data_IF_510648355686
#
_entry.id   IF_510648355686
#
_cell.length_a   1.000
_cell.length_b   1.000
_cell.length_c   1.000
_cell.angle_alpha   90.00
_cell.angle_beta   90.00
_cell.angle_gamma   90.00
#
_symmetry.space_group_name_H-M   'P 1'
#
loop_
_entity.id
_entity.type
_entity.pdbx_description
1 polymer ?
#
# COMPACT_ATOMS: atom_id res chain seq x y z
N UNK A 1 2.92 -19.22 40.74
CA UNK A 1 3.49 -18.05 40.21
C UNK A 1 3.05 -17.86 38.95
N UNK A 2 2.31 -16.46 38.82
CA UNK A 2 2.09 -16.06 37.68
C UNK A 2 2.65 -15.61 36.93
N UNK A 3 3.16 -16.45 35.61
CA UNK A 3 3.93 -15.81 34.47
C UNK A 3 2.80 -14.06 34.22
N UNK A 4 3.17 -13.01 34.23
CA UNK A 4 3.50 -11.63 33.71
C UNK A 4 3.37 -11.96 32.31
N UNK A 5 2.37 -12.34 31.58
CA UNK A 5 1.77 -12.19 30.57
C UNK A 5 2.22 -10.59 30.15
N UNK A 6 3.18 -10.42 29.17
CA UNK A 6 3.73 -9.06 28.61
C UNK A 6 2.52 -8.82 28.11
N UNK A 7 2.36 -7.46 28.30
CA UNK A 7 0.67 -6.36 27.16
C UNK A 7 1.22 -6.39 26.36
N UNK A 8 0.76 -7.59 25.56
CA UNK A 8 0.44 -7.59 23.92
C UNK A 8 -0.64 -7.35 23.28
N UNK A 9 -0.62 -5.60 23.46
CA UNK A 9 -1.52 -4.52 22.87
C UNK A 9 -0.86 -4.21 21.62
N UNK A 10 -1.80 -3.88 20.76
CA UNK A 10 -1.06 -2.48 19.68
C UNK A 10 -0.91 -1.52 20.18
N UNK A 11 0.15 -0.81 19.59
CA UNK A 11 0.71 -0.06 19.96
C UNK A 11 0.07 1.75 19.18
N UNK A 12 0.34 2.17 20.19
CA UNK A 12 -0.63 3.34 19.62
C UNK A 12 0.48 4.70 19.49
N UNK A 13 0.21 5.19 17.74
CA UNK A 13 1.18 5.67 17.72
C UNK A 13 0.69 7.24 16.87
N UNK A 14 1.31 8.39 16.75
CA UNK A 14 1.09 9.84 16.16
C UNK A 14 1.74 9.49 14.40
N UNK A 15 0.97 10.60 13.79
CA UNK A 15 1.22 11.00 12.53
C UNK A 15 2.70 11.09 12.41
N UNK A 16 3.44 11.73 13.17
CA UNK A 16 4.78 11.46 12.85
C UNK A 16 5.64 10.21 13.23
N UNK A 17 4.97 9.43 14.08
CA UNK A 17 5.60 7.78 14.55
C UNK A 17 5.61 7.17 12.99
N UNK A 18 4.14 7.15 12.58
CA UNK A 18 3.22 6.70 11.87
C UNK A 18 4.47 6.46 10.25
N UNK A 19 4.65 7.77 9.97
CA UNK A 19 6.19 8.51 8.58
C UNK A 19 7.13 7.43 8.95
N UNK A 20 7.54 7.64 10.10
CA UNK A 20 9.08 6.58 10.15
C UNK A 20 8.52 5.25 10.17
N UNK A 21 7.50 4.66 10.88
CA UNK A 21 7.37 3.24 11.00
C UNK A 21 7.59 2.91 9.66
N UNK A 22 6.47 3.52 8.58
CA UNK A 22 6.42 3.07 6.83
C UNK A 22 7.59 3.66 6.58
N UNK A 23 8.70 4.47 6.56
CA UNK A 23 9.44 4.14 6.17
C UNK A 23 10.59 3.35 6.49
N UNK A 24 10.07 2.67 7.05
CA UNK A 24 11.27 2.05 8.04
C UNK A 24 10.76 -0.06 8.00
N UNK A 25 9.77 -0.38 7.44
CA UNK A 25 9.20 -1.04 7.06
C UNK A 25 8.44 -1.73 6.34
N UNK A 26 8.79 -2.69 5.46
CA UNK A 26 8.11 -3.02 4.48
C UNK A 26 6.64 -3.55 4.24
N UNK A 27 6.13 -4.05 5.39
CA UNK A 27 4.43 -4.16 6.00
C UNK A 27 3.99 -4.03 7.07
N UNK A 28 3.22 -3.01 7.07
CA UNK A 28 2.95 -2.24 8.67
C UNK A 28 1.23 -2.14 8.45
N UNK A 29 0.39 -3.01 9.32
CA UNK A 29 -1.19 -2.66 9.25
C UNK A 29 -1.32 -1.40 10.22
N UNK A 30 -1.98 -0.55 9.84
CA UNK A 30 -2.63 0.93 10.80
C UNK A 30 -4.26 0.60 10.86
N UNK A 31 -4.76 0.99 12.27
CA UNK A 31 -5.89 1.16 12.77
C UNK A 31 -6.26 2.17 12.79
N UNK A 32 -6.88 2.60 11.94
CA UNK A 32 -7.84 4.22 11.96
C UNK A 32 -8.78 4.24 13.24
N UNK A 33 -8.78 4.64 14.70
CA UNK A 33 -9.89 4.64 15.30
C UNK A 33 -10.16 5.74 16.06
N UNK A 34 -11.69 5.56 17.02
CA UNK A 34 -11.71 6.76 17.45
C UNK A 34 -11.98 5.98 18.77
N UNK A 35 -11.07 6.83 19.52
CA UNK A 35 -11.17 6.31 21.22
C UNK A 35 -12.46 6.84 22.14
N UNK A 36 -12.88 5.75 22.67
CA UNK A 36 -13.95 5.69 23.08
C UNK A 36 -15.43 5.77 22.42
N UNK A 37 -14.90 5.27 21.25
CA UNK A 37 -16.16 5.07 20.33
C UNK A 37 -16.54 3.76 19.96
N UNK A 38 -17.63 2.80 20.52
CA UNK A 38 -17.78 1.83 20.80
C UNK A 38 -17.46 0.78 19.34
N UNK A 39 -18.17 1.01 18.03
CA UNK A 39 -17.58 0.51 17.40
C UNK A 39 -15.90 -0.19 16.51
N UNK A 40 -15.14 1.54 16.68
CA UNK A 40 -13.87 1.21 16.85
C UNK A 40 -12.90 0.58 18.23
N UNK A 41 -13.80 0.22 19.36
CA UNK A 41 -13.38 0.05 20.34
C UNK A 41 -13.10 -1.81 19.91
N UNK A 42 -13.99 -2.13 19.80
CA UNK A 42 -14.82 -3.66 19.18
C UNK A 42 -13.84 -4.11 18.16
N UNK A 43 -13.62 -2.99 17.10
CA UNK A 43 -12.67 -3.61 16.05
C UNK A 43 -10.81 -3.30 16.16
N UNK A 44 -10.34 -2.69 17.17
CA UNK A 44 -9.29 -2.90 18.09
C UNK A 44 -9.53 -4.08 18.40
N UNK A 45 -10.13 -4.24 19.15
CA UNK A 45 -10.56 -5.74 20.12
C UNK A 45 -10.07 -6.96 19.29
N UNK A 46 -10.87 -6.95 17.66
CA UNK A 46 -10.69 -7.74 16.88
C UNK A 46 -9.17 -8.19 16.50
N UNK A 47 -8.79 -6.78 16.29
CA UNK A 47 -7.26 -7.04 15.68
C UNK A 47 -6.22 -7.52 16.05
N UNK A 48 -6.32 -6.78 17.81
CA UNK A 48 -5.52 -7.67 18.58
C UNK A 48 -5.81 -9.19 18.79
N UNK A 49 -6.90 -9.44 18.59
CA UNK A 49 -6.48 -11.02 18.80
C UNK A 49 -6.02 -11.63 17.22
N UNK A 50 -6.26 -10.93 16.41
CA UNK A 50 -5.36 -11.10 14.71
C UNK A 50 -3.87 -11.13 14.99
N UNK A 51 -3.05 -10.18 15.61
CA UNK A 51 -2.02 -9.81 15.73
C UNK A 51 -1.69 -10.80 17.28
N UNK A 52 -1.91 -10.98 17.65
CA UNK A 52 -1.13 -12.31 18.82
C UNK A 52 -1.84 -13.52 18.06
N UNK A 53 -2.77 -13.98 17.05
CA UNK A 53 -2.67 -15.37 16.30
C UNK A 53 -1.26 -15.01 15.44
N UNK A 54 -1.25 -14.06 14.70
CA UNK A 54 -0.23 -13.85 14.00
C UNK A 54 1.01 -14.29 14.72
N UNK A 55 1.45 -14.03 15.74
CA UNK A 55 2.81 -14.33 16.50
C UNK A 55 2.70 -15.36 17.01
N UNK A 56 1.92 -16.21 17.03
CA UNK A 56 1.72 -17.69 18.14
C UNK A 56 2.30 -18.80 16.50
N UNK A 57 2.23 -18.08 15.32
CA UNK A 57 2.61 -18.80 14.25
C UNK A 57 1.46 -20.36 14.08
N UNK A 58 0.48 -19.94 14.84
CA UNK A 58 -0.60 -21.56 14.62
C UNK A 58 -1.73 -20.88 13.78
N UNK A 59 -2.13 -19.72 13.24
CA UNK A 59 -3.46 -19.26 13.16
C UNK A 59 -3.58 -19.03 11.40
N UNK A 60 -2.48 -18.37 10.99
CA UNK A 60 -2.58 -18.46 9.27
C UNK A 60 -2.25 -19.47 8.93
N UNK A 61 -1.43 -20.74 9.45
CA UNK A 61 -1.03 -21.98 8.73
C UNK A 61 -2.22 -22.78 8.77
N UNK A 62 -3.09 -22.60 9.64
CA UNK A 62 -4.39 -23.24 9.76
C UNK A 62 -5.12 -22.98 8.67
N UNK A 63 -5.62 -21.65 8.18
CA UNK A 63 -5.79 -20.92 7.11
C UNK A 63 -5.96 -21.51 5.77
N UNK A 64 -4.12 -21.26 5.70
CA UNK A 64 -3.19 -21.62 4.80
C UNK A 64 -3.54 -22.93 4.22
N UNK A 65 -3.55 -23.62 5.31
CA UNK A 65 -3.63 -25.35 4.89
C UNK A 65 -4.82 -25.87 4.79
N UNK A 66 -6.23 -25.09 4.79
CA UNK A 66 -7.26 -25.10 4.26
C UNK A 66 -7.98 -24.86 3.10
N UNK A 67 -6.75 -23.74 2.26
CA UNK A 67 -6.77 -23.25 1.03
C UNK A 67 -5.56 -23.64 0.65
N UNK A 68 -4.83 -24.72 0.24
CA UNK A 68 -4.03 -25.19 -0.42
C UNK A 68 -2.83 -24.42 -0.14
N UNK A 69 -2.42 -23.25 0.25
CA UNK A 69 -1.38 -21.84 0.14
C UNK A 69 -0.08 -22.93 0.54
N UNK A 70 1.00 -22.37 0.06
CA UNK A 70 2.62 -22.60 0.95
C UNK A 70 3.25 -22.16 1.85
N UNK A 71 3.30 -22.82 3.07
CA UNK A 71 2.82 -22.44 4.16
C UNK A 71 4.09 -21.60 4.00
N UNK A 72 5.48 -21.73 3.28
CA UNK A 72 6.87 -21.00 3.69
C UNK A 72 7.10 -19.52 2.72
N UNK A 73 5.93 -19.84 2.00
CA UNK A 73 5.84 -18.38 0.97
C UNK A 73 4.95 -17.00 1.98
N UNK A 74 4.37 -16.95 3.15
CA UNK A 74 3.74 -16.44 3.69
C UNK A 74 3.90 -16.02 5.09
N UNK A 75 5.08 -15.68 5.28
CA UNK A 75 5.47 -15.72 6.55
C UNK A 75 6.00 -14.23 6.61
N UNK A 76 5.40 -13.57 6.10
CA UNK A 76 5.21 -11.96 5.97
C UNK A 76 5.34 -11.39 7.41
N UNK A 77 6.30 -11.08 7.86
CA UNK A 77 5.94 -10.51 9.59
C UNK A 77 5.75 -8.85 9.28
N UNK A 78 4.29 -8.92 9.69
CA UNK A 78 3.31 -7.30 9.38
C UNK A 78 3.54 -7.28 10.89
N UNK A 79 3.49 -5.78 11.01
CA UNK A 79 3.55 -4.99 12.56
C UNK A 79 2.46 -4.61 12.39
N UNK A 80 1.83 -4.11 14.05
CA UNK A 80 0.25 -3.75 14.02
C UNK A 80 0.33 -2.16 14.73
N UNK A 81 -0.25 -1.54 14.31
CA UNK A 81 -0.03 -0.50 14.79
C UNK A 81 -1.63 0.43 14.70
N UNK A 82 -2.28 1.47 15.99
CA UNK A 82 -3.19 1.95 15.84
C UNK A 82 -3.09 3.41 15.97
N UNK A 83 -3.77 4.34 15.31
CA UNK A 83 -4.00 5.82 15.50
C UNK A 83 -5.58 5.83 15.19
N UNK A 84 -5.18 7.55 16.64
CA UNK A 84 -6.65 8.29 16.76
C UNK A 84 -6.36 9.33 16.34
N UNK A 85 -6.14 9.81 14.92
CA UNK A 85 -6.20 10.73 14.49
C UNK A 85 -7.19 10.75 12.82
N UNK A 86 -8.17 11.54 13.09
CA UNK A 86 -9.05 11.97 11.90
C UNK A 86 -8.63 12.71 10.69
N UNK A 87 -7.42 13.80 11.00
CA UNK A 87 -6.72 14.40 10.12
C UNK A 87 -5.93 13.47 9.39
N UNK A 88 -4.68 12.87 10.22
CA UNK A 88 -3.91 11.69 9.55
C UNK A 88 -4.77 10.31 8.45
N UNK A 89 -6.47 10.81 8.75
CA UNK A 89 -6.98 9.70 8.40
C UNK A 89 -7.52 10.07 6.89
N UNK A 90 -7.72 11.46 7.02
CA UNK A 90 -8.32 12.12 5.89
C UNK A 90 -7.42 12.08 4.61
N UNK A 91 -6.22 12.65 5.23
CA UNK A 91 -4.62 12.36 4.16
C UNK A 91 -4.48 11.38 3.55
N UNK A 92 -4.88 10.25 4.01
CA UNK A 92 -5.27 8.17 3.12
C UNK A 92 -6.75 8.95 2.29
N UNK A 93 -7.19 9.55 2.62
CA UNK A 93 -8.74 9.15 2.07
C UNK A 93 -9.96 8.49 2.59
N UNK A 94 -9.42 8.20 4.16
CA UNK A 94 -10.41 7.71 4.57
C UNK A 94 -11.35 8.48 5.80
N UNK A 95 -12.81 8.12 4.87
CA UNK A 95 -13.65 8.89 5.48
C UNK A 95 -14.37 8.72 6.73
N UNK A 96 -14.75 7.03 6.62
CA UNK A 96 -14.99 6.66 7.71
C UNK A 96 -14.25 5.78 9.05
N UNK A 97 -14.45 6.18 10.29
CA UNK A 97 -13.44 5.03 11.11
C UNK A 97 -14.73 4.37 11.73
N UNK A 98 -14.41 3.02 12.42
CA UNK A 98 -13.02 2.48 12.07
C UNK A 98 -12.18 1.88 10.60
N UNK A 99 -10.98 1.71 10.67
CA UNK A 99 -10.74 1.81 8.94
C UNK A 99 -9.72 0.85 9.34
N UNK A 100 -9.18 -0.12 8.49
CA UNK A 100 -7.58 -1.04 8.36
C UNK A 100 -7.28 -0.20 6.90
N UNK A 101 -5.89 -0.09 7.28
CA UNK A 101 -5.11 0.46 5.93
C UNK A 101 -3.49 -0.51 6.36
N UNK A 102 -3.80 -1.47 5.29
CA UNK A 102 -2.24 -1.98 5.31
C UNK A 102 -1.18 -1.35 4.02
N UNK A 103 -0.06 -1.35 4.90
CA UNK A 103 1.05 -0.34 3.75
C UNK A 103 1.80 -1.53 3.47
N UNK A 104 1.76 -1.83 2.02
CA UNK A 104 3.17 -2.14 1.42
C UNK A 104 4.20 -1.40 1.28
N UNK A 105 5.62 -1.70 1.41
CA UNK A 105 6.38 -0.98 1.26
C UNK A 105 6.03 0.38 0.80
N UNK A 106 5.32 1.28 1.79
CA UNK A 106 5.18 2.53 2.18
C UNK A 106 3.63 3.11 1.22
N UNK A 107 3.36 2.65 0.46
CA UNK A 107 1.99 2.13 0.11
C UNK A 107 0.75 1.59 0.47
N UNK A 108 -0.37 3.02 0.79
CA UNK A 108 -0.87 2.51 1.46
C UNK A 108 -2.14 2.07 0.81
N UNK A 109 -2.48 0.70 1.28
CA UNK A 109 -4.55 0.10 1.10
C UNK A 109 -5.42 -0.14 1.74
N UNK A 110 -5.99 0.45 1.60
CA UNK A 110 -7.39 0.51 2.47
C UNK A 110 -8.28 -0.89 2.19
N UNK A 111 -8.69 -1.61 3.57
CA UNK A 111 -9.17 -2.32 3.48
C UNK A 111 -10.75 -1.97 3.32
N UNK A 112 -11.61 -2.48 2.15
CA UNK A 112 -12.96 -2.17 1.84
C UNK A 112 -13.69 -3.27 1.89
N UNK A 113 -13.42 -4.56 2.26
CA UNK A 113 -14.32 -5.74 2.56
C UNK A 113 -15.27 -5.48 4.42
N UNK A 114 -15.85 -6.71 4.24
CA UNK A 114 -16.29 -6.98 5.33
C UNK A 114 -15.28 -6.84 7.31
N UNK A 115 -15.84 -6.64 7.85
CA UNK A 115 -15.05 -6.56 8.96
C UNK A 115 -15.21 -7.59 9.82
N UNK A 116 -14.80 -8.81 9.27
CA UNK A 116 -14.42 -9.83 9.90
C UNK A 116 -13.08 -10.61 10.02
N UNK A 117 -12.85 -11.26 10.95
CA UNK A 117 -11.47 -11.75 11.50
C UNK A 117 -11.04 -12.84 9.73
N UNK A 118 -11.32 -13.33 9.45
CA UNK A 118 -11.30 -13.85 8.13
C UNK A 118 -11.24 -13.70 7.11
N UNK A 119 -11.95 -12.40 6.86
CA UNK A 119 -12.10 -11.68 5.37
C UNK A 119 -10.78 -10.74 5.34
N UNK A 120 -10.38 -10.34 6.58
CA UNK A 120 -9.20 -9.16 6.85
C UNK A 120 -8.04 -9.95 6.76
N UNK A 121 -7.54 -11.45 7.22
CA UNK A 121 -6.51 -12.12 7.28
C UNK A 121 -6.30 -12.46 5.54
N UNK A 122 -7.54 -13.28 4.85
CA UNK A 122 -7.19 -13.40 3.71
C UNK A 122 -7.11 -12.14 2.82
N UNK A 123 -7.43 -10.96 3.51
CA UNK A 123 -7.32 -9.62 2.44
C UNK A 123 -5.22 -9.67 2.63
N UNK A 124 -5.25 -9.12 4.18
CA UNK A 124 -3.66 -8.87 4.46
C UNK A 124 -2.88 -9.94 3.74
N UNK A 125 -3.01 -11.04 3.62
CA UNK A 125 -1.99 -12.31 2.98
C UNK A 125 -2.03 -11.85 1.48
N UNK A 126 -3.50 -11.46 0.81
CA UNK A 126 -3.23 -10.96 -0.87
C UNK A 126 -2.54 -9.57 -0.58
N UNK A 127 -2.33 -8.79 -0.04
CA UNK A 127 -1.63 -7.63 0.29
C UNK A 127 0.07 -7.82 0.10
N UNK A 128 0.18 -8.58 1.52
CA UNK A 128 1.64 -9.28 1.39
C UNK A 128 2.53 -10.18 0.78
N UNK A 129 1.41 -10.90 -0.84
CA UNK A 129 1.87 -11.43 -1.56
C UNK A 129 2.41 -10.50 -2.64
N UNK A 130 2.01 -9.21 -2.72
CA UNK A 130 2.88 -8.19 -3.52
C UNK A 130 3.19 -8.53 -4.81
N UNK A 131 2.34 -8.48 -5.79
CA UNK A 131 2.37 -8.30 -6.80
C UNK A 131 1.47 -7.84 -8.08
N UNK A 132 1.24 -6.71 -7.22
CA UNK A 132 0.02 -5.81 -7.99
C UNK A 132 0.47 -4.50 -8.00
N UNK A 133 0.59 -3.42 -9.25
CA UNK A 133 1.01 -1.54 -8.66
C UNK A 133 -0.64 -1.72 -8.18
N UNK A 134 -0.17 -0.80 -7.37
CA UNK A 134 -1.92 -0.32 -6.21
C UNK A 134 -2.39 0.66 -6.93
N UNK A 135 -3.72 0.49 -6.80
CA UNK A 135 -4.53 1.65 -7.86
C UNK A 135 -4.78 2.33 -6.34
N UNK A 136 -4.92 4.01 -6.76
CA UNK A 136 -4.60 4.83 -5.66
C UNK A 136 -6.04 5.96 -6.43
N UNK A 137 -6.46 7.12 -5.31
CA UNK A 137 -6.90 7.99 -5.75
C UNK A 137 -6.20 9.20 -6.36
N UNK A 138 -7.13 10.14 -7.21
CA UNK A 138 -6.33 11.71 -6.85
C UNK A 138 -5.90 12.02 -5.71
N UNK A 139 -6.73 11.81 -4.73
CA UNK A 139 -6.34 12.88 -3.37
C UNK A 139 -4.90 11.86 -2.72
N UNK A 140 -5.38 10.22 -2.69
CA UNK A 140 -4.03 9.32 -2.72
C UNK A 140 -2.58 10.00 -2.72
N UNK A 141 -3.17 10.02 -4.56
CA UNK A 141 -1.84 10.07 -4.93
C UNK A 141 -0.96 11.81 -4.92
N UNK A 142 -1.74 12.56 -4.56
CA UNK A 142 -1.32 14.50 -3.70
C UNK A 142 -0.79 13.97 -2.72
N UNK A 143 -0.93 13.02 -1.76
CA UNK A 143 -0.27 12.56 -0.60
C UNK A 143 0.97 11.80 -0.77
N UNK A 144 0.77 11.19 -1.58
CA UNK A 144 2.00 9.37 -1.64
C UNK A 144 3.03 10.86 -2.37
N UNK A 145 3.05 12.00 -3.43
CA UNK A 145 3.66 12.63 -3.97
C UNK A 145 4.67 13.67 -2.87
N UNK A 146 3.62 13.76 -2.00
CA UNK A 146 4.27 14.84 -0.54
C UNK A 146 5.01 13.93 0.40
N UNK A 147 4.87 12.74 0.51
CA UNK A 147 5.74 12.13 1.65
C UNK A 147 6.67 11.13 1.02
N UNK A 148 6.91 10.67 0.02
CA UNK A 148 7.69 10.30 -1.06
C UNK A 148 8.80 11.35 -1.88
N UNK A 149 10.17 11.00 -1.70
CA UNK A 149 11.45 12.00 -2.54
C UNK A 149 10.68 11.10 -3.99
N UNK A 150 10.61 9.97 -4.43
CA UNK A 150 10.49 9.87 -5.76
C UNK A 150 8.66 8.51 -5.99
N UNK A 151 8.18 8.61 -6.74
CA UNK A 151 6.82 7.62 -6.88
C UNK A 151 6.87 7.99 -8.47
N UNK A 152 6.64 6.57 -9.00
CA UNK A 152 6.16 6.53 -10.62
C UNK A 152 5.05 6.19 -10.31
N UNK A 153 4.33 6.63 -11.44
CA UNK A 153 2.61 6.56 -11.73
C UNK A 153 2.51 6.35 -13.38
N UNK A 154 1.18 5.27 -13.37
CA UNK A 154 0.88 4.60 -14.57
C UNK A 154 -0.70 5.10 -14.73
N UNK A 155 -0.98 6.28 -15.01
CA UNK A 155 -2.17 6.80 -15.91
C UNK A 155 -2.85 6.08 -17.08
N UNK A 156 -4.05 5.49 -16.86
CA UNK A 156 -4.74 4.78 -17.74
C UNK A 156 -5.92 4.86 -17.08
N UNK A 157 -6.90 4.55 -18.27
CA UNK A 157 -8.56 4.42 -18.56
C UNK A 157 -8.60 2.72 -18.59
N UNK A 158 -9.08 2.16 -17.50
CA UNK A 158 -10.02 0.43 -17.51
C UNK A 158 -10.70 0.15 -18.41
N UNK A 159 -11.38 1.16 -19.06
CA UNK A 159 -12.54 0.85 -20.28
C UNK A 159 -11.86 0.57 -21.52
N UNK A 160 -10.59 0.95 -21.26
CA UNK A 160 -9.73 0.57 -22.81
C UNK A 160 -8.94 -0.32 -22.80
N UNK A 161 -8.92 -1.12 -24.12
CA UNK A 161 -9.06 -2.73 -23.39
C UNK A 161 -7.42 -2.82 -23.68
N UNK A 162 -6.68 -2.07 -24.45
CA UNK A 162 -5.12 -1.73 -24.66
C UNK A 162 -4.51 -1.19 -23.45
N UNK A 163 -4.78 -0.73 -22.65
CA UNK A 163 -4.38 0.07 -21.69
C UNK A 163 -4.30 -0.84 -20.37
N UNK A 164 -5.53 -1.49 -20.72
CA UNK A 164 -5.16 -2.96 -19.39
C UNK A 164 -4.51 -4.17 -19.93
N UNK A 165 -4.39 -4.49 -21.24
CA UNK A 165 -3.13 -5.16 -21.77
C UNK A 165 -1.74 -4.82 -21.34
N UNK A 166 -1.64 -3.35 -21.45
CA UNK A 166 -0.44 -2.61 -21.06
C UNK A 166 -0.53 -2.63 -19.67
N UNK A 167 -1.09 -2.63 -18.90
CA UNK A 167 -1.12 -2.91 -17.57
C UNK A 167 -0.49 -4.10 -17.00
N UNK A 168 -1.33 -5.40 -17.24
CA UNK A 168 -0.46 -6.56 -17.21
C UNK A 168 0.65 -6.94 -17.62
N UNK A 169 1.39 -5.95 -18.61
CA UNK A 169 2.49 -5.81 -18.96
C UNK A 169 3.59 -5.42 -17.92
N UNK A 170 3.11 -4.14 -17.33
CA UNK A 170 3.70 -3.49 -16.26
C UNK A 170 3.77 -4.13 -15.04
N UNK A 171 3.02 -4.83 -14.38
CA UNK A 171 2.85 -5.54 -13.36
C UNK A 171 4.23 -6.77 -13.39
N UNK A 172 4.53 -7.09 -14.40
CA UNK A 172 6.01 -7.82 -14.16
C UNK A 172 7.05 -6.85 -14.07
N UNK A 173 7.49 -5.74 -14.17
CA UNK A 173 8.52 -4.90 -13.61
C UNK A 173 8.58 -4.28 -12.85
N UNK A 174 6.87 -4.07 -12.09
CA UNK A 174 7.35 -3.45 -10.39
C UNK A 174 8.21 -4.11 -9.76
N UNK A 175 8.70 -5.21 -9.60
CA UNK A 175 9.36 -5.78 -8.42
C UNK A 175 10.63 -5.52 -8.67
N UNK A 176 10.96 -5.41 -9.82
CA UNK A 176 12.15 -5.01 -10.32
C UNK A 176 12.23 -3.35 -9.96
N UNK A 177 11.60 -2.70 -9.95
CA UNK A 177 11.59 -1.04 -9.68
C UNK A 177 11.47 -0.99 -7.72
N UNK A 178 10.58 -1.95 -7.10
CA UNK A 178 10.59 -1.90 -5.93
C UNK A 178 12.56 -2.31 -5.24
N UNK A 179 12.72 -3.40 -5.62
CA UNK A 179 14.12 -3.69 -5.73
C UNK A 179 15.54 -2.98 -5.63
N UNK A 180 14.96 -1.99 -6.64
CA UNK A 180 15.49 -0.51 -6.70
C UNK A 180 15.23 0.96 -5.73
N UNK A 181 13.79 0.31 -5.21
CA UNK A 181 13.17 1.36 -3.95
C UNK A 181 12.58 2.13 -4.61
N UNK A 182 12.44 1.90 -5.68
CA UNK A 182 11.20 2.92 -6.37
C UNK A 182 9.62 2.48 -6.36
N UNK A 183 8.51 2.93 -5.86
CA UNK A 183 7.30 2.80 -5.65
C UNK A 183 6.60 2.86 -7.07
N UNK A 184 6.30 2.06 -7.40
CA UNK A 184 5.05 2.17 -8.82
C UNK A 184 3.70 2.21 -8.82
N UNK A 185 2.75 3.28 -9.07
CA UNK A 185 1.33 3.19 -8.25
C UNK A 185 0.81 3.45 -9.83
N UNK A 186 -0.93 2.87 -9.74
CA UNK A 186 -1.79 3.11 -11.19
C UNK A 186 -3.01 4.17 -10.61
N UNK A 187 -3.35 4.77 -11.38
CA UNK A 187 -4.92 5.76 -11.70
C UNK A 187 -5.26 5.54 -12.60
N UNK A 188 -6.97 4.75 -12.56
CA UNK A 188 -8.42 4.89 -13.63
C UNK A 188 -8.86 5.88 -13.11
N UNK A 189 -8.03 7.47 -13.73
CA UNK A 189 -8.95 8.22 -14.06
C UNK A 189 -8.24 9.45 -14.96
N UNK A 190 -8.33 9.36 -16.38
CA UNK A 190 -8.09 10.46 -17.27
C UNK A 190 -8.72 11.72 -16.90
N UNK A 191 -9.28 11.88 -16.24
CA UNK A 191 -9.62 13.07 -15.62
C UNK A 191 -8.80 13.94 -14.41
N UNK A 192 -8.55 12.77 -13.75
CA UNK A 192 -7.17 13.00 -12.17
C UNK A 192 -5.82 13.16 -13.27
N UNK A 193 -6.07 13.01 -14.84
CA UNK A 193 -4.35 13.04 -15.22
C UNK A 193 -4.10 14.56 -15.59
N UNK A 194 -5.47 15.23 -15.78
CA UNK A 194 -4.78 16.30 -16.25
C UNK A 194 -4.55 17.66 -15.01
N UNK A 195 -4.94 16.84 -13.99
CA UNK A 195 -4.41 17.58 -12.73
C UNK A 195 -3.24 17.35 -12.27
N UNK A 196 -2.35 16.54 -12.64
CA UNK A 196 -0.84 16.17 -12.60
C UNK A 196 -0.27 16.28 -13.78
N UNK A 197 -0.95 16.93 -14.78
CA UNK A 197 -0.05 17.47 -16.06
C UNK A 197 0.14 16.71 -17.20
N UNK A 198 -0.56 15.35 -17.16
CA UNK A 198 -0.69 14.22 -18.15
C UNK A 198 -1.68 14.90 -18.92
N UNK A 199 -1.80 15.20 -20.48
CA UNK A 199 -2.33 15.69 -21.36
C UNK A 199 -3.21 14.30 -22.13
N UNK A 200 -2.48 13.49 -21.95
CA UNK A 200 -3.15 11.95 -22.92
C UNK A 200 -2.80 10.90 -21.92
N UNK A 201 -3.61 9.84 -21.93
CA UNK A 201 -3.57 8.20 -21.25
C UNK A 201 -3.73 7.19 -22.54
N UNK A 202 -2.97 6.01 -22.61
CA UNK A 202 -2.21 5.68 -21.29
C UNK A 202 -0.79 6.55 -21.01
N UNK A 203 0.01 6.73 -19.59
CA UNK A 203 1.26 7.85 -19.62
C UNK A 203 1.95 7.09 -18.61
N UNK A 204 3.42 6.84 -18.89
CA UNK A 204 3.52 7.16 -17.14
C UNK A 204 4.85 8.57 -16.57
N UNK A 205 4.37 8.76 -16.17
CA UNK A 205 5.04 9.99 -15.01
C UNK A 205 6.17 9.78 -13.77
N UNK A 206 7.15 10.05 -13.55
CA UNK A 206 7.96 10.08 -12.54
C UNK A 206 8.03 11.04 -11.75
N UNK A 207 7.04 10.99 -10.25
CA UNK A 207 7.54 12.23 -9.89
C UNK A 207 9.11 12.03 -8.59
N UNK A 208 9.76 13.34 -9.03
CA UNK A 208 11.28 13.19 -8.12
C UNK A 208 11.10 14.84 -6.82
N UNK A 209 11.02 14.61 -5.73
CA UNK A 209 11.32 15.97 -5.14
C UNK A 209 9.62 16.29 -5.76
N UNK A 210 8.87 16.14 -5.56
CA UNK A 210 7.41 16.54 -6.27
C UNK A 210 7.21 17.27 -7.69
N UNK A 211 8.57 17.07 -8.29
CA UNK A 211 8.36 17.20 -9.91
C UNK A 211 8.28 16.25 -10.57
N UNK A 212 7.43 16.86 -11.66
CA UNK A 212 6.84 15.58 -12.32
C UNK A 212 7.76 15.46 -13.92
N UNK A 213 8.17 14.41 -14.24
CA UNK A 213 9.07 13.99 -15.07
C UNK A 213 8.08 12.85 -16.48
N UNK A 214 7.79 13.18 -17.45
CA UNK A 214 7.25 12.79 -18.16
C UNK A 214 7.86 11.60 -19.28
N UNK A 215 7.20 10.39 -19.06
CA UNK A 215 7.84 9.50 -20.41
C UNK A 215 7.42 9.82 -21.60
N UNK A 216 8.25 9.32 -22.36
CA UNK A 216 7.81 10.15 -24.00
C UNK A 216 8.27 8.89 -24.74
N UNK A 217 8.72 7.60 -24.41
CA UNK A 217 9.34 6.74 -25.10
C UNK A 217 7.97 5.62 -25.24
N UNK A 218 7.97 4.31 -25.80
CA UNK A 218 7.61 3.31 -26.14
C UNK A 218 6.87 2.76 -24.64
N UNK A 219 5.58 2.83 -24.73
CA UNK A 219 5.34 2.34 -23.09
C UNK A 219 5.19 0.62 -23.14
N UNK A 220 5.48 -0.23 -24.46
CA UNK A 220 5.30 -1.35 -24.04
C UNK A 220 7.22 -1.85 -24.38
N UNK A 221 8.36 -0.75 -23.89
CA UNK A 221 9.15 -1.40 -23.49
C UNK A 221 9.58 -1.24 -22.16
N UNK A 222 9.53 -2.17 -21.65
CA UNK A 222 9.65 -2.19 -19.83
C UNK A 222 11.35 -1.55 -19.61
N UNK A 223 12.11 -2.04 -20.20
CA UNK A 223 13.65 -2.00 -20.09
C UNK A 223 13.81 -0.55 -20.10
N UNK A 224 13.63 0.24 -21.08
CA UNK A 224 13.60 1.68 -21.29
C UNK A 224 12.79 2.66 -20.17
N UNK A 225 11.84 2.12 -19.93
CA UNK A 225 10.88 2.54 -18.79
C UNK A 225 11.96 2.75 -17.19
N UNK A 226 12.40 1.16 -17.14
CA UNK A 226 13.05 1.60 -15.91
C UNK A 226 14.09 2.07 -16.29
N UNK A 227 15.13 2.14 -17.01
CA UNK A 227 15.94 3.11 -17.04
C UNK A 227 16.24 4.61 -17.41
N UNK A 228 14.97 4.06 -17.47
CA UNK A 228 14.17 6.47 -17.82
C UNK A 228 14.19 6.54 -16.28
N UNK A 229 13.44 6.28 -15.31
CA UNK A 229 13.37 6.17 -13.99
C UNK A 229 14.22 6.22 -13.32
N UNK A 230 15.30 5.05 -13.62
CA UNK A 230 16.37 4.86 -12.36
C UNK A 230 17.53 6.14 -13.32
N UNK A 231 17.63 6.41 -14.30
CA UNK A 231 18.25 7.63 -14.74
C UNK A 231 17.72 8.98 -13.89
N UNK A 232 16.45 9.20 -13.82
CA UNK A 232 15.76 10.44 -13.18
C UNK A 232 16.38 10.35 -11.94
N UNK A 233 15.86 9.49 -10.98
CA UNK A 233 16.32 9.20 -9.76
C UNK A 233 17.63 9.78 -9.33
N UNK A 234 18.80 8.82 -10.52
CA UNK A 234 20.22 9.38 -10.29
C UNK A 234 20.49 10.39 -10.69
N UNK A 235 19.71 11.36 -11.30
CA UNK A 235 20.28 12.65 -11.80
C UNK A 235 20.95 12.85 -12.87
N UNK A 236 20.53 11.96 -13.51
CA UNK A 236 21.12 11.42 -14.41
C UNK A 236 20.10 12.00 -15.90
N UNK A 237 19.97 13.01 -16.44
CA UNK A 237 19.22 14.01 -17.22
C UNK A 237 19.77 13.31 -18.73
N UNK A 238 18.97 12.84 -19.69
CA UNK A 238 18.91 12.31 -21.04
C UNK A 238 18.85 13.94 -21.80
#
# INVERSE_FOLDING_TARGET
>A
MAESRGDNTIEIVTDNMLDQIVASHDHVAVIFYTKGDEDSEKFVEMMEHIDDEANENEFPIKLLRWKNFDENKYLVKTIFFRIDDSAEAEEYGIDDIPALVYFDKRIPNLYTGEMTTVDILIWMMDQAEGSHIEEVSEELLRTLIKKHDDITVFFYDKDVKQERALLEELENFDQILEEEGVSLVKIDDPSAADSFGVEVVPAIAHFQFKEPHFYSGDLTNEKKIIEWVLNIRNGETS
#
